data_IF_084682037880
#
_entry.id   IF_084682037880
#
_cell.length_a   1.000
_cell.length_b   1.000
_cell.length_c   1.000
_cell.angle_alpha   90.00
_cell.angle_beta   90.00
_cell.angle_gamma   90.00
#
_symmetry.space_group_name_H-M   'P 1'
#
loop_
_entity.id
_entity.type
_entity.pdbx_description
1 polymer ?
#
# COMPACT_ATOMS: atom_id res chain seq x y z
N UNK A 1 -1.97 20.50 -59.17
CA UNK A 1 -2.57 20.65 -58.06
C UNK A 1 -3.48 21.31 -57.83
N UNK A 2 -5.06 21.41 -56.88
CA UNK A 2 -5.53 22.53 -56.60
C UNK A 2 -4.98 23.40 -55.47
N UNK A 3 -5.91 24.29 -55.69
CA UNK A 3 -5.84 25.25 -54.26
C UNK A 3 -6.66 24.22 -53.08
N UNK A 4 -7.73 23.84 -53.43
CA UNK A 4 -8.58 23.09 -52.59
C UNK A 4 -7.57 21.67 -51.83
N UNK A 5 -6.80 21.02 -52.65
CA UNK A 5 -5.85 20.30 -52.48
C UNK A 5 -4.68 20.67 -51.34
N UNK A 6 -4.42 21.78 -51.20
CA UNK A 6 -3.10 22.41 -50.11
C UNK A 6 -4.10 23.03 -48.88
N UNK A 7 -5.23 23.49 -49.20
CA UNK A 7 -6.03 23.70 -47.67
C UNK A 7 -6.56 22.49 -46.58
N UNK A 8 -6.80 21.54 -47.49
CA UNK A 8 -6.95 20.27 -46.66
C UNK A 8 -6.00 19.92 -46.24
N UNK A 9 -4.37 19.90 -47.35
CA UNK A 9 -3.35 18.92 -46.45
C UNK A 9 -3.37 19.86 -44.92
N UNK A 10 -3.08 21.66 -44.97
CA UNK A 10 -2.93 22.10 -44.15
C UNK A 10 -4.09 21.94 -43.17
N UNK A 11 -5.04 21.74 -42.91
CA UNK A 11 -6.06 21.52 -42.20
C UNK A 11 -5.57 20.34 -41.21
N UNK A 12 -5.15 19.59 -41.70
CA UNK A 12 -4.98 17.97 -41.48
C UNK A 12 -3.35 17.91 -40.63
N UNK A 13 -2.69 18.49 -40.87
CA UNK A 13 -1.59 18.87 -40.53
C UNK A 13 -1.96 19.43 -38.78
N UNK A 14 -2.68 20.64 -38.99
CA UNK A 14 -2.80 21.55 -38.04
C UNK A 14 -3.79 20.61 -37.08
N UNK A 15 -4.69 20.28 -37.17
CA UNK A 15 -5.27 19.25 -36.42
C UNK A 15 -3.96 17.92 -35.82
N UNK A 16 -3.64 17.61 -36.48
CA UNK A 16 -2.92 16.59 -36.18
C UNK A 16 -1.33 17.15 -35.03
N UNK A 17 -1.08 18.64 -35.20
CA UNK A 17 -0.41 19.58 -34.26
C UNK A 17 -0.83 19.52 -33.16
N UNK A 18 -2.16 20.21 -33.30
CA UNK A 18 -3.29 20.69 -32.08
C UNK A 18 -3.48 19.43 -31.14
N UNK A 19 -3.73 18.76 -31.94
CA UNK A 19 -3.83 16.77 -31.18
C UNK A 19 -2.22 16.29 -30.43
N UNK A 20 -1.34 16.64 -30.48
CA UNK A 20 -0.39 16.29 -30.25
C UNK A 20 0.66 17.01 -29.30
N UNK A 21 0.15 18.95 -29.35
CA UNK A 21 0.24 19.58 -28.36
C UNK A 21 -0.75 19.62 -27.26
N UNK A 22 -1.98 19.54 -27.39
CA UNK A 22 -2.74 19.54 -26.05
C UNK A 22 -1.64 18.90 -24.91
N UNK A 23 -1.65 19.79 -23.97
CA UNK A 23 -0.69 19.22 -22.32
C UNK A 23 -2.25 17.74 -21.59
N UNK A 24 -1.73 16.83 -21.91
CA UNK A 24 -2.22 15.58 -20.91
C UNK A 24 -2.59 16.74 -19.50
N UNK A 25 -3.93 17.46 -19.43
CA UNK A 25 -3.99 18.03 -18.30
C UNK A 25 -4.15 16.88 -17.00
N UNK A 26 -3.21 16.78 -16.31
CA UNK A 26 -3.02 15.55 -15.59
C UNK A 26 -4.06 16.01 -14.48
N UNK A 27 -5.11 15.33 -14.57
CA UNK A 27 -6.62 15.51 -13.40
C UNK A 27 -5.88 14.83 -12.73
N UNK A 28 -5.70 15.93 -11.65
CA UNK A 28 -4.99 15.66 -10.22
C UNK A 28 -6.27 15.14 -9.53
N UNK A 29 -6.23 13.75 -9.39
CA UNK A 29 -7.52 13.00 -8.70
C UNK A 29 -7.61 13.83 -7.08
N UNK A 30 -8.38 14.23 -7.01
CA UNK A 30 -8.44 14.71 -5.37
C UNK A 30 -8.85 13.51 -4.63
N UNK A 31 -7.28 13.23 -4.25
CA UNK A 31 -7.45 11.92 -3.09
C UNK A 31 -8.54 12.18 -2.02
N UNK A 32 -9.37 11.83 -1.92
CA UNK A 32 -10.40 11.60 -0.86
C UNK A 32 -9.90 10.96 0.41
N UNK A 33 -9.48 10.91 1.13
CA UNK A 33 -9.45 9.30 2.10
C UNK A 33 -10.43 9.51 2.53
N UNK A 34 -10.29 7.62 3.24
CA UNK A 34 -11.82 7.49 3.87
C UNK A 34 -11.57 7.96 5.16
N UNK A 35 -12.75 7.23 5.98
CA UNK A 35 -12.70 7.23 7.06
C UNK A 35 -11.35 6.18 7.76
N UNK A 36 -10.59 7.14 8.75
CA UNK A 36 -9.53 5.41 9.31
C UNK A 36 -10.43 3.96 9.25
N UNK A 37 -9.99 3.22 9.27
CA UNK A 37 -10.04 1.83 9.23
C UNK A 37 -9.41 1.15 10.52
N UNK A 38 -10.22 0.65 11.19
CA UNK A 38 -9.17 0.21 12.27
C UNK A 38 -8.84 -1.19 12.47
N UNK A 39 -7.56 -1.67 12.63
CA UNK A 39 -6.42 -2.83 12.44
C UNK A 39 -5.30 -2.78 13.61
N UNK A 40 -5.63 -4.12 14.11
CA UNK A 40 -5.30 -4.51 15.29
C UNK A 40 -5.48 -4.80 16.59
N UNK A 41 -5.80 -4.77 17.60
CA UNK A 41 -6.12 -4.99 19.01
C UNK A 41 -6.38 -3.60 19.14
N UNK A 42 -7.94 -3.64 20.40
CA UNK A 42 -8.41 -2.45 20.72
C UNK A 42 -7.54 -2.41 22.12
N UNK A 43 -6.53 -2.58 22.48
CA UNK A 43 -5.78 -2.15 23.75
C UNK A 43 -4.13 -2.56 23.07
N UNK A 44 -3.21 -1.96 24.08
CA UNK A 44 -1.97 -1.64 23.52
C UNK A 44 -1.58 -0.94 23.28
N UNK A 45 0.03 -0.96 23.15
CA UNK A 45 0.67 0.58 22.65
C UNK A 45 1.45 -0.36 21.41
N UNK A 46 0.94 0.06 20.31
CA UNK A 46 1.18 -0.23 18.88
C UNK A 46 2.22 0.93 18.12
N UNK A 47 3.34 0.14 17.63
CA UNK A 47 4.84 1.23 17.35
C UNK A 47 5.28 0.60 15.97
N UNK A 48 5.61 1.64 15.42
CA UNK A 48 6.74 1.45 14.69
C UNK A 48 6.00 0.68 13.65
N UNK A 49 4.60 1.04 12.22
CA UNK A 49 3.84 0.08 11.44
C UNK A 49 4.84 0.78 9.82
N UNK A 50 4.77 -0.29 9.52
CA UNK A 50 5.28 -0.52 7.82
C UNK A 50 3.80 -0.81 7.20
N UNK A 51 3.77 -0.20 5.92
CA UNK A 51 2.57 -0.87 5.05
C UNK A 51 3.52 -0.89 3.40
N UNK A 52 2.89 -1.56 2.30
CA UNK A 52 3.02 -1.81 0.98
C UNK A 52 1.84 -2.79 0.73
N UNK A 53 1.70 -2.61 -0.73
CA UNK A 53 0.59 -3.03 -1.39
C UNK A 53 1.28 -3.52 -2.49
N UNK A 54 0.46 -5.20 -2.97
CA UNK A 54 1.09 -5.49 -4.52
C UNK A 54 0.09 -5.14 -5.47
N UNK A 55 0.17 -5.41 -6.78
CA UNK A 55 -0.24 -5.06 -8.06
C UNK A 55 -1.78 -5.40 -7.91
N UNK A 56 -2.17 -6.64 -7.40
CA UNK A 56 -2.93 -7.62 -7.15
C UNK A 56 -4.17 -6.43 -5.83
N UNK A 57 -3.63 -5.58 -5.32
CA UNK A 57 -4.54 -4.78 -4.67
C UNK A 57 -5.04 -5.30 -3.19
N UNK A 58 -3.79 -6.09 -2.87
CA UNK A 58 -3.34 -7.07 -1.20
C UNK A 58 -2.58 -5.84 -0.83
N UNK A 59 -3.13 -5.50 0.34
CA UNK A 59 -2.34 -4.49 1.44
C UNK A 59 -2.13 -5.17 2.39
N UNK A 60 -0.53 -5.22 2.79
CA UNK A 60 0.21 -5.73 3.95
C UNK A 60 0.46 -4.64 5.40
N UNK A 61 0.00 -4.93 6.28
CA UNK A 61 0.71 -3.72 7.05
C UNK A 61 1.07 -4.55 8.87
N UNK A 62 2.06 -4.31 8.76
CA UNK A 62 3.13 -4.98 9.91
C UNK A 62 3.46 -4.06 10.98
N UNK A 63 3.29 -4.34 12.61
CA UNK A 63 3.55 -3.56 13.68
C UNK A 63 4.15 -4.01 14.88
N UNK A 64 5.39 -3.60 16.02
CA UNK A 64 5.41 -4.28 16.93
C UNK A 64 3.84 -3.57 17.72
N UNK A 65 3.73 -4.65 18.35
CA UNK A 65 2.26 -4.72 19.65
C UNK A 65 2.84 -4.97 20.72
N UNK A 66 2.55 -4.00 21.75
CA UNK A 66 2.69 -4.00 23.07
C UNK A 66 1.68 -4.47 23.75
N UNK A 67 1.59 -5.25 24.73
CA UNK A 67 0.07 -5.55 25.79
C UNK A 67 -0.50 -6.68 25.59
N UNK A 68 0.41 -7.69 25.09
CA UNK A 68 0.24 -9.12 25.02
C UNK A 68 -0.69 -9.72 23.84
N UNK A 69 -0.60 -10.26 23.31
CA UNK A 69 -1.42 -11.55 21.78
C UNK A 69 -2.75 -11.66 22.73
N UNK A 70 -3.81 -11.95 22.52
CA UNK A 70 -4.45 -12.43 22.78
C UNK A 70 -4.62 -14.05 22.49
N UNK A 71 -4.89 -15.25 23.19
CA UNK A 71 -4.68 -16.29 22.89
C UNK A 71 -3.14 -16.73 22.13
N UNK A 72 -2.10 -16.35 22.35
CA UNK A 72 -0.81 -16.47 22.23
C UNK A 72 0.12 -16.31 23.60
N UNK A 73 0.23 -17.37 24.65
CA UNK A 73 0.99 -17.07 25.68
C UNK A 73 2.26 -17.04 25.24
N UNK A 74 2.99 -17.38 24.16
CA UNK A 74 4.38 -17.73 24.11
C UNK A 74 4.88 -16.73 22.60
N UNK A 75 3.75 -15.45 22.75
CA UNK A 75 4.24 -14.52 22.22
C UNK A 75 4.64 -13.38 22.91
N UNK A 76 5.69 -13.12 22.12
CA UNK A 76 6.84 -11.91 23.07
C UNK A 76 6.45 -10.56 23.36
N UNK A 77 6.95 -9.28 23.98
CA UNK A 77 6.32 -8.37 24.03
C UNK A 77 7.30 -7.31 24.16
N UNK A 78 7.52 -6.63 22.76
CA UNK A 78 6.64 -6.89 21.48
C UNK A 78 6.67 -7.57 20.95
N UNK A 79 5.56 -7.83 20.13
CA UNK A 79 4.91 -9.11 19.12
C UNK A 79 5.63 -8.23 18.11
N UNK A 80 6.12 -9.44 16.94
CA UNK A 80 5.81 -8.92 15.25
C UNK A 80 4.07 -9.01 15.06
N UNK A 81 3.37 -8.20 14.58
CA UNK A 81 2.23 -8.36 14.15
C UNK A 81 2.05 -8.04 12.62
N UNK A 82 1.07 -8.69 12.29
CA UNK A 82 0.68 -8.62 10.87
C UNK A 82 -0.67 -8.58 10.05
N UNK A 83 -1.38 -7.41 9.71
CA UNK A 83 -2.74 -7.74 8.82
C UNK A 83 -2.71 -7.75 7.83
N UNK A 84 -3.45 -8.41 6.54
CA UNK A 84 -3.79 -8.49 5.23
C UNK A 84 -4.88 -8.37 4.82
N UNK A 85 -5.44 -6.70 4.01
CA UNK A 85 -6.46 -6.56 3.21
C UNK A 85 -6.17 -7.50 1.64
N UNK A 86 -7.20 -8.02 1.34
CA UNK A 86 -7.38 -8.24 -0.09
C UNK A 86 -8.06 -7.68 -1.02
N UNK A 87 -8.70 -6.67 -0.57
CA UNK A 87 -10.15 -5.70 -1.59
C UNK A 87 -9.36 -4.22 -1.52
N UNK A 88 -7.90 -4.23 -1.51
CA UNK A 88 -7.43 -2.55 -1.59
C UNK A 88 -7.54 -1.67 -0.11
N UNK A 89 -7.37 -2.84 0.81
CA UNK A 89 -7.72 -1.82 2.41
C UNK A 89 -9.37 -1.46 2.41
N UNK A 90 -10.39 -2.36 2.11
CA UNK A 90 -11.66 -2.01 2.10
C UNK A 90 -11.77 -3.00 3.82
N UNK A 91 -11.34 -4.21 3.61
CA UNK A 91 -11.63 -5.17 4.65
C UNK A 91 -10.09 -5.51 5.25
N UNK A 92 -10.08 -5.66 6.39
CA UNK A 92 -8.74 -6.38 6.81
C UNK A 92 -9.12 -7.95 7.63
N UNK A 93 -8.33 -8.83 7.54
CA UNK A 93 -8.13 -9.95 7.79
C UNK A 93 -8.04 -10.08 9.31
N UNK A 94 -7.81 -11.13 10.53
CA UNK A 94 -7.66 -11.17 12.01
C UNK A 94 -5.82 -11.22 12.23
N UNK A 95 -5.53 -10.03 12.81
CA UNK A 95 -4.25 -10.00 13.68
C UNK A 95 -3.67 -10.99 13.53
N UNK A 96 -2.19 -11.43 12.93
CA UNK A 96 -1.71 -12.36 13.39
C UNK A 96 0.22 -11.89 14.06
N UNK A 97 0.30 -12.95 14.76
CA UNK A 97 1.79 -12.60 14.87
C UNK A 97 2.85 -13.56 13.70
N UNK A 98 3.92 -12.60 13.61
CA UNK A 98 4.36 -13.12 12.72
C UNK A 98 5.56 -14.06 13.48
N UNK A 99 6.37 -14.03 14.54
CA UNK A 99 6.90 -15.09 15.40
C UNK A 99 6.66 -14.78 16.78
N UNK A 100 6.18 -15.78 17.47
CA UNK A 100 6.16 -16.42 18.53
C UNK A 100 6.61 -15.62 19.42
N UNK A 101 8.41 -15.65 19.24
CA UNK A 101 9.83 -14.95 19.89
C UNK A 101 11.14 -15.05 18.72
N UNK A 102 11.72 -14.09 18.73
CA UNK A 102 12.71 -13.63 18.23
C UNK A 102 13.87 -15.06 18.63
N UNK A 103 13.85 -15.61 17.55
CA UNK A 103 15.11 -16.87 18.08
C UNK A 103 16.52 -16.24 18.07
N UNK A 104 17.03 -16.76 19.22
CA UNK A 104 18.43 -16.27 19.60
C UNK A 104 18.46 -14.49 20.14
N UNK A 105 17.62 -13.99 20.32
CA UNK A 105 17.09 -12.89 20.74
C UNK A 105 17.39 -12.33 22.27
N UNK A 106 18.09 -10.94 22.60
CA UNK A 106 18.03 -10.76 24.35
C UNK A 106 16.71 -10.57 24.83
N UNK A 107 16.87 -10.69 26.01
CA UNK A 107 15.18 -10.47 26.96
C UNK A 107 14.97 -9.04 26.44
N UNK A 108 15.84 -8.34 26.06
CA UNK A 108 15.01 -6.83 25.58
C UNK A 108 15.60 -6.69 24.18
N UNK A 109 14.58 -6.07 23.36
CA UNK A 109 14.78 -6.21 21.62
C UNK A 109 13.63 -5.29 21.71
N UNK A 110 13.69 -4.64 19.92
CA UNK A 110 12.92 -3.57 19.58
C UNK A 110 12.77 -4.58 18.41
N UNK A 111 11.26 -4.32 17.66
CA UNK A 111 10.04 -4.91 16.49
C UNK A 111 10.30 -3.42 15.88
N UNK A 112 11.65 -3.80 14.57
CA UNK A 112 11.38 -2.59 13.62
C UNK A 112 10.92 -3.58 12.25
N UNK A 113 9.80 -3.41 12.01
CA UNK A 113 9.40 -4.03 10.91
C UNK A 113 9.47 -3.28 9.45
N UNK A 114 9.68 -4.22 8.90
CA UNK A 114 9.32 -3.62 7.20
C UNK A 114 8.79 -4.65 6.32
N UNK A 115 8.39 -4.07 5.83
CA UNK A 115 7.26 -5.00 4.58
C UNK A 115 7.39 -4.47 3.59
N UNK A 116 7.94 -5.87 2.82
CA UNK A 116 8.76 -5.23 1.22
C UNK A 116 7.88 -6.28 0.32
N UNK A 117 7.00 -6.05 -0.87
CA UNK A 117 6.41 -6.68 -2.00
C UNK A 117 7.65 -6.84 -3.39
N UNK A 118 7.99 -8.40 -3.86
CA UNK A 118 8.85 -8.13 -4.89
C UNK A 118 7.15 -7.87 -5.78
N UNK A 119 8.22 -7.88 -7.52
CA UNK A 119 7.80 -7.80 -8.46
C UNK A 119 6.99 -9.10 -8.77
N UNK A 120 7.21 -10.26 -8.53
CA UNK A 120 6.25 -11.76 -8.52
C UNK A 120 4.99 -11.68 -7.33
N UNK A 121 5.17 -10.53 -6.56
CA UNK A 121 3.52 -10.34 -5.07
C UNK A 121 4.04 -11.04 -4.27
N UNK A 122 5.37 -12.08 -3.90
CA UNK A 122 5.66 -12.29 -2.38
C UNK A 122 5.75 -11.30 -2.24
N UNK A 123 5.85 -11.64 -0.32
CA UNK A 123 5.79 -10.01 0.39
C UNK A 123 6.88 -10.85 1.58
#
# INVERSE_FOLDING_TARGET
MGRRFIIVAGMVALFVIVSIALPEAAVARAQRFSIPIFIGYQGGDDWEPDIAADREGHVYVAWAHYGGVPGCDTCSNPAAMIEVSTDSGGHWGDPRPLNAHPIGGSASFQVDLQVKVNQDGTV
#
